data_IF_802998485526
#
_entry.id   IF_802998485526
#
_cell.length_a   1.000
_cell.length_b   1.000
_cell.length_c   1.000
_cell.angle_alpha   90.00
_cell.angle_beta   90.00
_cell.angle_gamma   90.00
#
_symmetry.space_group_name_H-M   'P 1'
#
loop_
_entity.id
_entity.type
_entity.pdbx_description
1 polymer ?
#
# COMPACT_ATOMS: atom_id res chain seq x y z
N UNK A 1 -9.30 4.99 -3.02
CA UNK A 1 -9.24 3.51 -2.25
C UNK A 1 -10.10 2.82 -1.76
N UNK A 2 -10.55 2.91 -0.50
CA UNK A 2 -11.87 2.35 0.66
C UNK A 2 -12.91 2.14 -0.13
N UNK A 3 -13.15 3.13 -0.85
CA UNK A 3 -14.79 3.03 -1.57
C UNK A 3 -14.84 1.98 -2.27
N UNK A 4 -14.07 1.24 -2.80
CA UNK A 4 -13.88 0.39 -4.10
C UNK A 4 -13.78 -0.92 -3.55
N UNK A 5 -13.31 -1.29 -2.15
CA UNK A 5 -12.89 -2.11 -1.50
C UNK A 5 -14.45 -3.01 -0.45
N UNK A 6 -15.46 -1.97 -1.06
CA UNK A 6 -16.82 -2.63 -0.65
C UNK A 6 -17.53 -3.17 -1.46
N UNK A 7 -17.66 -3.50 -2.15
CA UNK A 7 -17.54 -3.90 -3.62
C UNK A 7 -17.47 -5.58 -4.06
N UNK A 8 -16.23 -6.01 -3.78
CA UNK A 8 -16.43 -7.77 -3.64
C UNK A 8 -17.67 -8.33 -2.83
N UNK A 9 -17.80 -9.42 -3.05
CA UNK A 9 -18.59 -10.81 -2.55
C UNK A 9 -18.38 -10.46 -1.37
N UNK A 10 -19.31 -10.88 -0.30
CA UNK A 10 -18.80 -11.07 1.19
C UNK A 10 -18.92 -12.87 0.84
N UNK A 11 -17.53 -13.28 0.96
CA UNK A 11 -17.20 -14.56 1.58
C UNK A 11 -16.04 -14.83 2.27
N UNK A 12 -15.70 -15.92 3.21
CA UNK A 12 -14.66 -15.79 3.59
C UNK A 12 -13.04 -15.50 3.68
N UNK A 13 -12.69 -15.64 2.28
CA UNK A 13 -11.74 -15.46 1.32
C UNK A 13 -11.33 -14.26 1.21
N UNK A 14 -12.34 -13.49 0.41
CA UNK A 14 -12.62 -12.26 0.24
C UNK A 14 -12.19 -11.27 1.84
N UNK A 15 -12.82 -11.65 3.04
CA UNK A 15 -12.88 -10.86 4.50
C UNK A 15 -11.50 -11.08 4.44
N UNK A 16 -10.61 -12.22 4.23
CA UNK A 16 -9.48 -12.08 4.83
C UNK A 16 -8.60 -11.44 4.11
N UNK A 17 -8.68 -11.67 3.12
CA UNK A 17 -7.85 -10.48 1.84
C UNK A 17 -8.06 -9.04 1.96
N UNK A 18 -9.81 -8.68 2.70
CA UNK A 18 -9.93 -7.55 2.78
C UNK A 18 -9.16 -6.56 4.06
N UNK A 19 -9.21 -8.14 5.08
CA UNK A 19 -8.40 -7.53 6.31
C UNK A 19 -6.74 -7.59 6.38
N UNK A 20 -6.27 -7.89 5.00
CA UNK A 20 -4.80 -7.48 4.42
C UNK A 20 -4.53 -6.49 4.22
N UNK A 21 -5.20 -6.17 3.35
CA UNK A 21 -5.73 -4.86 2.70
C UNK A 21 -5.02 -3.95 3.32
N UNK A 22 -6.29 -3.81 4.60
CA UNK A 22 -6.98 -2.73 5.44
C UNK A 22 -5.47 -2.85 6.23
N UNK A 23 -5.27 -3.55 6.64
CA UNK A 23 -3.92 -3.12 7.63
C UNK A 23 -2.84 -2.73 7.12
N UNK A 24 -2.45 -3.24 5.56
CA UNK A 24 -1.35 -2.81 4.72
C UNK A 24 -1.33 -1.44 4.30
N UNK A 25 -2.63 -0.82 4.10
CA UNK A 25 -3.03 0.49 3.32
C UNK A 25 -2.89 1.46 4.80
N UNK A 26 -3.11 0.84 5.96
CA UNK A 26 -3.10 1.81 7.34
C UNK A 26 -1.66 1.92 7.61
N UNK A 27 -1.00 0.94 7.40
CA UNK A 27 0.43 0.86 7.88
C UNK A 27 1.05 1.85 6.79
N UNK A 28 0.74 2.51 5.22
CA UNK A 28 1.44 3.51 4.85
C UNK A 28 1.47 4.69 5.95
N UNK A 29 0.08 4.63 5.82
CA UNK A 29 0.22 6.21 6.56
C UNK A 29 0.63 6.58 7.85
N UNK A 30 0.63 5.40 8.80
CA UNK A 30 1.42 5.26 10.19
C UNK A 30 2.81 4.96 9.97
N UNK A 31 3.61 4.88 9.23
CA UNK A 31 4.89 4.87 8.67
C UNK A 31 5.21 6.33 8.57
N UNK A 32 4.53 6.63 7.63
CA UNK A 32 4.66 7.95 7.29
C UNK A 32 4.56 9.11 8.23
N UNK A 33 3.89 8.94 9.07
CA UNK A 33 3.91 9.62 10.43
C UNK A 33 4.97 9.87 11.63
N UNK A 34 5.52 8.10 11.32
CA UNK A 34 6.91 7.99 11.96
C UNK A 34 7.70 8.72 11.36
N UNK A 35 7.93 8.57 10.71
CA UNK A 35 9.15 9.11 9.44
C UNK A 35 9.07 10.74 10.03
N UNK A 36 8.52 11.44 10.12
CA UNK A 36 8.54 12.79 10.42
C UNK A 36 8.46 13.48 11.94
N UNK A 37 9.01 11.84 12.88
CA UNK A 37 9.14 12.01 14.10
C UNK A 37 10.87 11.82 14.17
N UNK A 38 11.61 11.20 12.48
CA UNK A 38 12.97 10.46 12.99
C UNK A 38 13.57 11.18 13.48
N UNK A 39 15.05 11.15 14.43
CA UNK A 39 16.11 11.63 14.59
C UNK A 39 17.16 11.11 14.18
N UNK A 40 17.27 10.59 13.05
CA UNK A 40 18.25 10.02 12.22
C UNK A 40 18.37 9.64 10.70
N UNK A 41 18.81 10.07 9.87
CA UNK A 41 18.41 9.92 8.33
C UNK A 41 18.78 8.37 8.16
N UNK A 42 18.69 7.66 9.26
CA UNK A 42 19.24 6.41 8.93
C UNK A 42 17.50 5.61 9.60
N UNK A 43 16.90 6.47 10.87
CA UNK A 43 15.26 6.34 10.79
C UNK A 43 14.93 6.45 9.96
N UNK A 44 14.40 7.63 9.72
CA UNK A 44 13.54 8.02 8.44
C UNK A 44 13.83 7.00 7.09
N UNK A 45 14.74 6.74 6.82
CA UNK A 45 15.22 6.07 5.36
C UNK A 45 14.36 4.39 6.24
N UNK A 46 14.54 3.83 7.04
CA UNK A 46 14.06 2.98 7.90
C UNK A 46 12.68 3.26 7.70
N UNK A 47 11.97 3.80 8.28
CA UNK A 47 10.79 4.04 8.01
C UNK A 47 9.76 4.21 6.97
N UNK A 48 10.76 5.03 5.72
CA UNK A 48 10.48 5.05 4.26
C UNK A 48 10.60 3.58 3.45
N UNK A 49 11.11 2.94 3.99
CA UNK A 49 11.11 1.70 3.40
C UNK A 49 10.46 0.36 4.09
N UNK A 50 9.57 0.78 5.32
CA UNK A 50 8.21 -0.13 5.54
C UNK A 50 7.64 0.41 4.75
N UNK A 51 7.23 2.19 4.82
CA UNK A 51 6.47 2.30 3.77
C UNK A 51 6.03 2.30 2.46
N UNK A 52 7.61 1.72 2.00
CA UNK A 52 7.32 0.88 0.50
C UNK A 52 6.81 -0.17 0.24
N UNK A 53 7.23 -0.95 1.48
CA UNK A 53 7.08 -2.29 1.28
C UNK A 53 5.50 -2.85 1.78
N UNK A 54 4.70 -1.32 2.75
CA UNK A 54 3.56 -1.76 3.21
C UNK A 54 2.75 -1.41 1.58
N UNK A 55 2.82 -0.41 0.39
CA UNK A 55 2.40 -0.15 -0.79
C UNK A 55 2.90 -1.14 -1.75
N UNK A 56 3.58 -1.88 -1.25
CA UNK A 56 3.60 -3.29 -2.16
C UNK A 56 2.75 -4.46 -1.78
N UNK A 57 2.90 -4.15 -0.89
CA UNK A 57 1.89 -5.67 -0.05
C UNK A 57 0.33 -5.22 -0.55
N UNK A 58 0.19 -3.64 -0.30
CA UNK A 58 -1.23 -3.29 -0.63
C UNK A 58 -1.51 -3.73 -1.78
N UNK A 59 -0.78 -3.41 -2.88
CA UNK A 59 -0.92 -3.23 -4.54
C UNK A 59 -1.06 -5.14 -4.44
N UNK A 60 -0.68 -5.88 -3.73
CA UNK A 60 -0.57 -7.14 -4.03
C UNK A 60 -2.09 -7.63 -3.75
N UNK A 61 -2.75 -7.28 -2.45
CA UNK A 61 -3.66 -7.38 -2.27
C UNK A 61 -4.85 -7.07 -2.90
N UNK A 62 -4.93 -5.89 -3.96
CA UNK A 62 -5.83 -5.55 -4.54
C UNK A 62 -5.75 -6.50 -5.86
N UNK A 63 -4.54 -6.48 -6.39
CA UNK A 63 -4.71 -7.81 -7.62
C UNK A 63 -5.49 -9.07 -6.76
N UNK A 64 -4.65 -9.18 -6.16
CA UNK A 64 -5.61 -10.84 -5.59
C UNK A 64 -6.70 -10.81 -5.61
N UNK A 65 -7.65 -9.59 -4.41
CA UNK A 65 -8.95 -9.01 -4.03
C UNK A 65 -9.48 -9.19 -6.00
N UNK A 66 -9.06 -8.16 -6.98
CA UNK A 66 -9.59 -8.38 -7.92
C UNK A 66 -9.61 -9.44 -8.97
N UNK A 67 -8.29 -10.70 -8.82
CA UNK A 67 -8.58 -11.50 -9.46
C UNK A 67 -9.49 -12.91 -9.02
N UNK A 68 -9.62 -12.78 -7.95
CA UNK A 68 -10.76 -13.70 -6.95
C UNK A 68 -12.45 -13.00 -7.14
N UNK A 69 -12.50 -11.76 -7.91
CA UNK A 69 -13.50 -11.21 -7.77
C UNK A 69 -13.73 -10.71 -9.53
N UNK A 70 -13.88 -11.19 -10.22
CA UNK A 70 -14.05 -10.94 -12.09
C UNK A 70 -15.08 -9.54 -11.98
N UNK A 71 -16.26 -9.39 -11.62
CA UNK A 71 -17.58 -8.86 -11.53
C UNK A 71 -16.54 -7.06 -11.25
N UNK A 72 -15.60 -6.99 -10.48
CA UNK A 72 -14.70 -5.83 -10.11
C UNK A 72 -13.81 -5.73 -9.85
N UNK A 73 -13.12 -6.76 -10.78
CA UNK A 73 -11.91 -6.58 -11.25
C UNK A 73 -11.46 -5.50 -12.11
N UNK A 74 -11.88 -4.44 -12.68
CA UNK A 74 -10.93 -3.65 -13.82
C UNK A 74 -11.37 -2.18 -12.44
N UNK A 75 -12.02 -2.43 -11.68
CA UNK A 75 -12.13 -1.43 -11.01
C UNK A 75 -11.19 -0.95 -10.10
N UNK A 76 -10.65 -2.58 -9.38
CA UNK A 76 -9.80 -2.33 -8.08
C UNK A 76 -8.61 -2.42 -9.49
N UNK A 77 -8.30 -3.13 -10.23
CA UNK A 77 -7.10 -2.69 -10.98
C UNK A 77 -6.69 -0.99 -11.44
N UNK A 78 -8.12 -0.40 -11.99
CA UNK A 78 -7.65 0.81 -12.16
C UNK A 78 -6.58 1.76 -11.16
N UNK A 79 -7.16 1.17 -9.63
CA UNK A 79 -6.09 1.73 -8.62
C UNK A 79 -4.85 1.34 -9.12
N UNK A 80 -4.12 0.11 -9.65
CA UNK A 80 -2.93 -0.22 -9.36
C UNK A 80 -1.71 1.17 -10.26
N UNK A 81 -2.32 1.60 -11.01
CA UNK A 81 -1.34 2.93 -11.55
C UNK A 81 -1.03 3.91 -10.73
N UNK A 82 -1.86 4.12 -9.59
CA UNK A 82 -2.06 5.47 -8.55
C UNK A 82 -0.85 4.67 -7.29
N UNK A 83 -1.33 3.48 -7.02
CA UNK A 83 -0.24 2.76 -6.07
C UNK A 83 1.17 2.95 -6.32
N UNK A 84 1.34 2.60 -7.95
CA UNK A 84 2.77 2.59 -8.62
C UNK A 84 3.37 3.57 -8.50
N UNK A 85 2.28 4.38 -8.59
CA UNK A 85 2.99 6.28 -9.10
C UNK A 85 3.53 6.71 -7.62
N UNK A 86 2.76 6.26 -6.59
CA UNK A 86 3.33 6.54 -4.79
C UNK A 86 4.07 5.70 -4.42
N UNK A 87 4.34 4.74 -5.11
CA UNK A 87 5.43 3.57 -4.62
C UNK A 87 7.23 3.94 -5.10
N UNK A 88 6.87 4.83 -6.54
CA UNK A 88 7.62 5.60 -6.83
C UNK A 88 7.81 6.43 -5.82
N UNK A 89 7.51 7.78 -5.86
CA UNK A 89 7.60 8.55 -5.24
C UNK A 89 8.57 8.13 -3.88
N UNK A 90 7.75 7.23 -3.29
CA UNK A 90 8.50 6.86 -1.72
C UNK A 90 9.68 6.61 -2.52
N UNK A 91 10.36 5.69 -3.28
CA UNK A 91 11.56 5.24 -3.28
C UNK A 91 12.45 6.37 -3.73
N UNK A 92 11.97 7.39 -4.23
CA UNK A 92 12.44 8.65 -4.98
C UNK A 92 13.27 8.80 -3.72
N UNK A 93 12.32 9.18 -3.11
CA UNK A 93 12.44 10.46 -1.23
C UNK A 93 13.79 9.20 -0.91
N UNK A 94 13.56 7.36 -0.71
CA UNK A 94 14.63 7.07 0.33
C UNK A 94 15.87 6.97 -0.61
N UNK A 95 15.71 7.06 -1.45
CA UNK A 95 17.48 7.58 -2.54
C UNK A 95 17.58 8.49 -2.83
N UNK A 96 16.94 9.32 -2.81
CA UNK A 96 17.42 10.82 -2.38
C UNK A 96 18.44 10.73 -1.14
N UNK A 97 17.59 10.69 0.07
CA UNK A 97 17.97 10.67 1.32
C UNK A 97 19.27 9.95 1.61
N UNK A 98 19.36 8.74 1.36
CA UNK A 98 20.61 7.81 0.93
C UNK A 98 21.54 8.83 0.44
N UNK A 99 21.64 9.45 -0.89
CA UNK A 99 22.61 10.43 -1.16
C UNK A 99 23.46 11.97 -0.87
N UNK A 100 22.50 12.31 0.37
CA UNK A 100 22.88 13.88 0.74
C UNK A 100 23.86 13.07 1.92
#
# INVERSE_FOLDING_TARGET
>A
MLQSIKKPARTYENDIIIGQLIRSITSVGANDQEADGSFTRADFIHCYTIVRKELKESLFWIRLLGDSNPRCRSELHELMPEGEEITKIVTAIILKTKKK
#
